data_IF_883464774616
#
_entry.id   IF_883464774616
#
_cell.length_a   1.000
_cell.length_b   1.000
_cell.length_c   1.000
_cell.angle_alpha   90.00
_cell.angle_beta   90.00
_cell.angle_gamma   90.00
#
_symmetry.space_group_name_H-M   'P 1'
#
loop_
_entity.id
_entity.type
_entity.pdbx_description
1 polymer ?
#
# COMPACT_ATOMS: atom_id res chain seq x y z
N UNK A 1 5.65 -6.03 -0.98
CA UNK A 1 6.23 -5.35 -0.21
C UNK A 1 5.11 -5.61 0.99
N UNK A 2 4.16 -4.77 0.93
CA UNK A 2 2.93 -4.87 2.30
C UNK A 2 3.06 -6.50 2.45
N UNK A 3 2.96 -7.84 2.31
CA UNK A 3 2.52 -9.19 2.92
C UNK A 3 4.00 -9.47 3.65
N UNK A 4 5.04 -9.21 2.77
CA UNK A 4 6.46 -9.54 3.37
C UNK A 4 7.08 -9.13 4.65
N UNK A 5 5.99 -7.88 4.25
CA UNK A 5 6.51 -6.43 5.62
C UNK A 5 5.48 -6.69 6.83
N UNK A 6 4.53 -7.47 6.78
CA UNK A 6 3.61 -7.35 7.66
C UNK A 6 3.73 -8.56 8.17
N UNK A 7 3.63 -10.06 7.90
CA UNK A 7 3.69 -10.67 8.16
C UNK A 7 4.40 -11.20 8.77
N UNK A 8 6.00 -11.26 9.38
CA UNK A 8 6.73 -11.03 10.08
C UNK A 8 7.09 -10.82 11.45
N UNK A 9 6.15 -9.37 11.03
CA UNK A 9 5.92 -8.28 12.90
C UNK A 9 4.33 -9.25 13.32
N UNK A 10 3.54 -9.51 12.86
CA UNK A 10 1.95 -10.38 12.99
C UNK A 10 2.89 -11.47 13.42
N UNK A 11 3.63 -12.79 13.26
CA UNK A 11 4.25 -13.61 13.34
C UNK A 11 4.87 -13.36 15.05
N UNK A 12 5.10 -12.16 15.38
CA UNK A 12 6.14 -12.16 16.33
C UNK A 12 7.64 -12.26 15.99
N UNK A 13 8.06 -12.70 14.63
CA UNK A 13 9.70 -12.71 14.54
C UNK A 13 10.16 -11.55 14.55
N UNK A 14 9.93 -10.03 14.15
CA UNK A 14 10.30 -9.10 13.48
C UNK A 14 9.40 -7.71 15.01
N UNK A 15 10.29 -7.28 15.51
CA UNK A 15 9.56 -5.82 15.93
C UNK A 15 8.85 -4.72 15.07
N UNK A 16 8.17 -4.51 15.60
CA UNK A 16 7.13 -3.39 14.68
C UNK A 16 7.91 -2.02 14.51
N UNK A 17 8.94 -1.64 15.27
CA UNK A 17 9.45 -0.14 15.00
C UNK A 17 10.69 -0.69 14.62
N UNK A 18 11.41 -1.51 14.34
CA UNK A 18 12.54 -1.80 13.35
C UNK A 18 11.63 -2.06 12.04
N UNK A 19 10.22 -2.32 11.50
CA UNK A 19 9.60 -2.55 10.91
C UNK A 19 8.82 -1.37 10.27
N UNK A 20 8.68 -0.48 11.32
CA UNK A 20 8.00 1.25 10.88
C UNK A 20 9.43 2.11 10.31
N UNK A 21 10.53 1.61 10.81
CA UNK A 21 11.85 2.47 10.06
C UNK A 21 12.17 2.20 8.26
N UNK A 22 11.55 0.67 8.29
CA UNK A 22 11.66 0.20 6.64
C UNK A 22 10.50 0.64 5.94
N UNK A 23 9.26 0.94 6.48
CA UNK A 23 8.56 1.53 5.67
C UNK A 23 8.58 2.68 5.28
N UNK A 24 9.24 3.76 6.19
CA UNK A 24 9.52 4.82 6.22
C UNK A 24 10.88 5.34 5.35
N UNK A 25 11.75 4.44 4.73
CA UNK A 25 12.39 4.59 3.81
C UNK A 25 11.72 4.58 2.71
N UNK A 26 10.79 3.15 2.69
CA UNK A 26 10.18 2.42 1.05
C UNK A 26 9.41 4.11 0.54
N UNK A 27 8.76 4.60 1.75
CA UNK A 27 7.59 5.81 1.82
C UNK A 27 8.39 7.32 1.35
N UNK A 28 9.49 7.34 2.16
CA UNK A 28 10.02 8.70 1.93
C UNK A 28 10.72 8.55 0.18
N UNK A 29 11.11 7.30 -0.26
CA UNK A 29 11.72 7.40 -1.76
C UNK A 29 10.98 7.28 -2.71
N UNK A 30 9.64 6.57 -2.11
CA UNK A 30 8.34 7.09 -3.34
C UNK A 30 7.81 8.34 -3.44
N UNK A 31 7.44 8.97 -1.83
CA UNK A 31 7.14 10.54 -2.05
C UNK A 31 7.98 11.50 -2.50
N UNK A 32 9.00 10.93 -2.44
CA UNK A 32 10.64 11.79 -2.85
C UNK A 32 10.48 12.23 -4.61
N UNK A 33 10.24 10.83 -4.97
CA UNK A 33 11.00 10.27 -6.31
C UNK A 33 10.05 11.37 -7.34
N UNK A 34 10.81 11.89 -8.36
CA UNK A 34 10.19 13.03 -9.74
C UNK A 34 8.86 12.32 -10.24
N UNK A 35 9.03 11.04 -10.35
CA UNK A 35 7.61 9.69 -10.83
C UNK A 35 6.70 9.64 -10.51
N UNK A 36 6.91 10.21 -9.09
CA UNK A 36 5.73 9.67 -8.06
C UNK A 36 4.31 10.03 -8.61
N UNK A 37 4.10 11.32 -9.54
CA UNK A 37 2.63 11.33 -9.78
C UNK A 37 2.89 11.05 -11.47
N UNK A 38 3.74 10.44 -11.92
CA UNK A 38 3.49 9.97 -13.45
C UNK A 38 2.90 8.67 -13.13
N UNK A 39 2.07 8.51 -14.62
CA UNK A 39 0.97 7.28 -15.25
C UNK A 39 2.18 6.00 -15.03
N UNK A 40 1.64 4.61 -14.75
CA UNK A 40 2.36 3.61 -14.93
C UNK A 40 2.59 3.13 -16.00
N UNK A 41 2.16 3.44 -17.18
CA UNK A 41 2.07 3.40 -18.76
C UNK A 41 3.24 4.79 -19.06
N UNK A 42 3.94 5.58 -18.56
CA UNK A 42 5.01 6.47 -18.40
C UNK A 42 6.20 5.60 -17.39
N UNK A 43 5.96 5.22 -16.53
CA UNK A 43 7.12 4.94 -15.76
C UNK A 43 7.42 3.49 -16.84
N UNK A 44 6.43 3.06 -17.04
CA UNK A 44 6.86 1.62 -17.80
C UNK A 44 8.00 1.58 -19.19
N UNK A 45 7.72 2.92 -19.60
CA UNK A 45 8.74 2.97 -20.85
C UNK A 45 9.88 4.29 -20.56
N UNK A 46 10.31 4.21 -18.77
CA UNK A 46 11.38 5.04 -18.68
C UNK A 46 12.71 4.28 -18.82
N UNK A 47 13.75 4.62 -19.10
CA UNK A 47 15.05 4.12 -18.98
C UNK A 47 15.61 3.18 -18.18
N UNK A 48 15.80 1.91 -18.05
CA UNK A 48 16.05 1.22 -16.82
C UNK A 48 17.37 1.53 -15.67
N UNK A 49 17.84 2.53 -16.23
CA UNK A 49 18.87 3.03 -15.44
C UNK A 49 18.28 4.03 -14.47
N UNK A 50 17.05 4.67 -14.70
CA UNK A 50 16.28 5.23 -14.04
C UNK A 50 15.63 4.58 -12.54
N UNK A 51 16.73 3.90 -12.01
CA UNK A 51 15.50 3.48 -10.74
C UNK A 51 14.69 3.52 -9.71
N UNK A 52 14.75 4.94 -9.58
CA UNK A 52 14.36 6.00 -8.78
C UNK A 52 12.74 5.78 -9.22
N UNK A 53 12.48 5.63 -10.78
CA UNK A 53 11.57 5.69 -11.30
C UNK A 53 10.81 4.53 -11.04
N UNK A 54 11.96 3.69 -11.13
CA UNK A 54 11.09 2.21 -11.45
C UNK A 54 10.29 1.78 -9.81
N UNK A 55 11.70 2.26 -8.70
CA UNK A 55 11.43 2.16 -7.17
C UNK A 55 9.37 2.96 -7.15
N UNK A 56 8.87 3.34 -7.55
CA UNK A 56 7.36 3.98 -7.90
C UNK A 56 6.66 3.09 -7.91
N UNK A 57 6.38 2.09 -8.84
CA UNK A 57 5.73 1.13 -8.86
C UNK A 57 5.79 0.36 -7.45
N UNK A 58 6.80 0.02 -6.92
CA UNK A 58 6.81 -0.71 -5.82
C UNK A 58 6.23 -0.05 -4.65
N UNK A 59 6.78 1.23 -4.62
CA UNK A 59 5.63 2.61 -3.47
C UNK A 59 4.28 2.38 -3.70
N UNK A 60 3.82 2.41 -4.88
CA UNK A 60 2.46 2.14 -5.05
C UNK A 60 1.80 1.19 -4.51
N UNK A 61 2.30 -0.14 -5.13
CA UNK A 61 2.26 -1.08 -5.06
C UNK A 61 1.78 -1.37 -2.94
N UNK A 62 2.65 -0.92 -3.04
CA UNK A 62 3.14 -0.75 -1.26
C UNK A 62 2.17 -0.59 -0.76
N UNK A 63 1.86 1.06 -1.25
CA UNK A 63 1.11 1.81 -0.15
C UNK A 63 -0.89 1.61 -0.50
N UNK A 64 -0.72 0.79 -1.57
CA UNK A 64 -2.00 0.62 -2.16
C UNK A 64 -2.78 -0.85 -1.34
N UNK A 65 -1.64 -1.63 -1.31
CA UNK A 65 -1.77 -3.01 -0.72
C UNK A 65 -2.14 -2.76 1.13
N UNK A 66 -1.79 -1.92 1.33
CA UNK A 66 -1.88 -1.40 2.91
C UNK A 66 -3.10 -0.94 3.22
N UNK A 67 -3.47 0.05 2.31
CA UNK A 67 -4.86 0.97 2.73
C UNK A 67 -6.07 -0.47 2.11
N UNK A 68 -6.04 -1.21 0.78
CA UNK A 68 -7.03 -2.11 0.52
C UNK A 68 -7.00 -3.36 1.97
N UNK A 69 -5.81 -3.52 2.46
CA UNK A 69 -5.88 -4.33 3.65
C UNK A 69 -6.45 -3.98 4.76
N UNK A 70 -6.37 -2.60 5.19
CA UNK A 70 -7.23 -2.09 6.43
C UNK A 70 -8.44 -2.34 6.14
N UNK A 71 -8.92 -1.48 4.80
CA UNK A 71 -10.52 -2.05 4.23
C UNK A 71 -10.92 -3.11 4.37
N UNK A 72 -9.89 -4.39 3.54
CA UNK A 72 -10.76 -5.03 3.96
C UNK A 72 -10.59 -5.80 5.49
N UNK A 73 -9.85 -5.69 7.03
CA UNK A 73 -10.04 -5.61 7.99
C UNK A 73 -11.28 -4.88 8.62
N UNK A 74 -11.39 -3.93 8.20
CA UNK A 74 -12.57 -3.08 8.95
C UNK A 74 -14.01 -3.34 8.31
N UNK A 75 -14.16 -3.55 7.07
CA UNK A 75 -15.52 -4.77 6.41
C UNK A 75 -15.59 -5.92 6.85
N UNK A 76 -14.95 -6.10 7.46
CA UNK A 76 -14.68 -7.73 8.23
C UNK A 76 -14.54 -7.81 9.79
N UNK A 77 -14.50 -6.84 10.62
CA UNK A 77 -14.58 -6.75 11.65
C UNK A 77 -13.34 -7.41 12.55
N UNK A 78 -12.12 -7.15 11.58
CA UNK A 78 -10.36 -7.89 11.64
C UNK A 78 -11.18 -9.68 11.22
N UNK A 79 -11.86 -10.37 10.91
CA UNK A 79 -12.05 -11.67 10.21
C UNK A 79 -11.13 -12.18 9.18
N UNK A 80 -10.48 -11.05 8.36
CA UNK A 80 -10.50 -11.24 7.21
C UNK A 80 -8.91 -10.22 6.69
N UNK A 81 -8.19 -10.58 6.28
CA UNK A 81 -6.69 -9.86 5.67
C UNK A 81 -6.59 -9.96 4.26
N UNK A 82 -5.71 -9.03 4.07
CA UNK A 82 -5.32 -9.08 2.19
C UNK A 82 -4.62 -10.49 2.24
N UNK A 83 -3.91 -11.07 2.79
CA UNK A 83 -3.32 -12.18 2.71
C UNK A 83 -4.29 -14.05 2.14
N UNK A 84 -4.96 -13.40 3.09
CA UNK A 84 -5.99 -14.33 2.57
C UNK A 84 -6.85 -14.21 2.18
N UNK A 85 -7.72 -13.09 1.38
CA UNK A 85 -8.38 -12.48 0.51
C UNK A 85 -7.33 -12.98 -0.88
N UNK A 86 -6.26 -12.59 -0.48
CA UNK A 86 -5.77 -13.18 -2.54
C UNK A 86 -5.25 -14.70 -2.70
N UNK A 87 -5.59 -15.50 -1.31
CA UNK A 87 -5.33 -16.98 -1.77
C UNK A 87 -6.16 -17.49 -2.55
N UNK A 88 -7.51 -17.24 -3.32
CA UNK A 88 -8.14 -17.67 -4.27
C UNK A 88 -7.66 -17.22 -5.77
N UNK A 89 -7.29 -15.99 -5.51
CA UNK A 89 -6.52 -15.37 -6.82
C UNK A 89 -5.03 -16.47 -6.91
N UNK A 90 -4.69 -16.38 -6.45
CA UNK A 90 -3.25 -17.20 -6.91
C UNK A 90 -3.23 -18.74 -7.08
N UNK A 91 -4.58 -19.08 -5.98
CA UNK A 91 -4.92 -20.60 -5.88
C UNK A 91 -5.31 -21.32 -7.79
N UNK A 92 -5.93 -20.12 -8.47
CA UNK A 92 -6.63 -20.00 -9.55
C UNK A 92 -5.88 -19.85 -10.82
N UNK A 93 -4.45 -19.52 -10.47
CA UNK A 93 -3.19 -18.73 -10.85
C UNK A 93 -2.48 -20.30 -10.79
N UNK A 94 -1.99 -20.95 -9.80
CA UNK A 94 -1.27 -22.26 -10.22
C UNK A 94 -2.20 -22.91 -10.71
N UNK A 95 -3.27 -23.06 -11.08
CA UNK A 95 -3.77 -24.00 -11.83
C UNK A 95 -4.36 -23.56 -13.34
N UNK A 96 -3.46 -22.72 -13.60
CA UNK A 96 -2.95 -21.91 -14.89
C UNK A 96 -3.80 -21.25 -15.55
N UNK A 97 -5.13 -20.23 -14.78
CA UNK A 97 -5.67 -19.34 -14.91
C UNK A 97 -4.77 -17.91 -15.02
N UNK A 98 -4.85 -16.96 -15.41
CA UNK A 98 -3.98 -15.82 -15.57
C UNK A 98 -4.56 -14.88 -15.30
N UNK A 99 -4.11 -14.25 -14.30
CA UNK A 99 -4.17 -12.64 -13.45
C UNK A 99 -4.20 -12.12 -14.45
N UNK A 100 -5.26 -11.85 -15.30
CA UNK A 100 -5.88 -10.53 -16.35
C UNK A 100 -6.38 -8.99 -15.44
N UNK A 101 -6.44 -7.52 -16.20
CA UNK A 101 -6.46 -6.83 -15.64
C UNK A 101 -7.65 -6.82 -15.21
N UNK A 102 -8.74 -7.33 -15.90
CA UNK A 102 -10.33 -7.97 -15.57
C UNK A 102 -10.29 -8.43 -14.85
N UNK A 103 -9.44 -9.77 -14.52
CA UNK A 103 -10.05 -10.93 -13.21
C UNK A 103 -9.43 -9.97 -11.86
N UNK A 104 -8.43 -9.25 -11.85
CA UNK A 104 -7.90 -7.98 -10.83
C UNK A 104 -8.98 -7.04 -10.38
N UNK A 105 -9.25 -6.35 -11.35
CA UNK A 105 -10.72 -5.77 -11.25
C UNK A 105 -11.64 -6.22 -10.52
N UNK A 106 -11.76 -7.43 -11.11
CA UNK A 106 -13.24 -8.70 -10.17
C UNK A 106 -12.89 -8.50 -9.23
N UNK A 107 -11.74 -9.10 -8.94
CA UNK A 107 -11.65 -9.01 -7.48
C UNK A 107 -10.98 -7.98 -6.58
N UNK A 108 -11.01 -6.96 -6.79
CA UNK A 108 -10.98 -5.77 -6.22
C UNK A 108 -12.21 -5.30 -5.83
N UNK A 109 -12.98 -5.59 -7.09
CA UNK A 109 -14.77 -5.50 -6.20
C UNK A 109 -15.36 -6.13 -5.18
N UNK A 110 -14.66 -7.77 -5.86
CA UNK A 110 -14.85 -8.70 -4.34
C UNK A 110 -14.19 -8.25 -2.67
N UNK A 111 -13.22 -7.65 -2.52
CA UNK A 111 -12.60 -7.05 -1.97
C UNK A 111 -13.12 -6.36 -1.05
N UNK A 112 -13.04 -5.34 -1.97
CA UNK A 112 -13.08 -3.71 -1.71
C UNK A 112 -14.17 -2.70 -2.08
N UNK A 113 -15.07 -3.48 -3.31
CA UNK A 113 -16.23 -2.70 -3.88
C UNK A 113 -15.42 -1.78 -4.84
N UNK A 114 -16.23 -1.16 -5.49
CA UNK A 114 -16.43 -0.02 -6.82
C UNK A 114 -15.58 0.96 -5.97
N UNK A 115 -14.95 1.23 -5.39
CA UNK A 115 -14.07 2.23 -4.08
C UNK A 115 -12.73 1.85 -4.49
N UNK A 116 -12.58 0.42 -4.44
CA UNK A 116 -11.17 -0.56 -4.20
C UNK A 116 -10.30 -0.23 -5.93
N UNK A 117 -11.55 0.09 -6.96
CA UNK A 117 -11.03 -0.61 -8.30
C UNK A 117 -11.06 1.38 -8.70
N UNK A 118 -11.83 2.05 -8.07
CA UNK A 118 -11.38 3.58 -8.54
C UNK A 118 -10.04 3.97 -7.65
N UNK A 119 -9.56 3.61 -6.66
CA UNK A 119 -8.77 4.06 -5.91
C UNK A 119 -7.76 3.48 -6.53
N UNK A 120 -7.39 1.99 -7.23
CA UNK A 120 -6.47 1.46 -7.80
C UNK A 120 -6.40 2.16 -9.24
N UNK A 121 -7.00 2.29 -10.07
CA UNK A 121 -6.85 2.81 -11.40
C UNK A 121 -6.42 4.56 -11.00
N UNK A 122 -7.01 4.99 -10.55
CA UNK A 122 -6.22 6.84 -10.03
C UNK A 122 -4.93 6.82 -9.55
N UNK A 123 -4.59 5.91 -8.42
CA UNK A 123 -3.76 5.58 -7.73
C UNK A 123 -2.29 5.33 -8.33
N UNK A 124 -2.31 4.09 -9.11
CA UNK A 124 -1.76 3.10 -9.16
C UNK A 124 -1.39 3.14 -10.87
N UNK A 125 -2.67 3.09 -11.70
CA UNK A 125 -2.35 3.29 -12.89
C UNK A 125 -2.27 5.22 -13.80
N UNK A 126 -3.19 5.66 -12.48
CA UNK A 126 -2.92 6.94 -13.44
C UNK A 126 -1.71 7.81 -12.63
N UNK A 127 -1.47 7.54 -11.62
CA UNK A 127 -0.30 8.19 -10.47
C UNK A 127 -0.82 9.28 -9.72
N UNK A 128 -2.17 9.34 -8.92
CA UNK A 128 -2.48 10.01 -7.68
C UNK A 128 -1.51 9.47 -6.65
N UNK A 129 -1.17 10.34 -6.07
CA UNK A 129 -0.89 10.24 -4.61
C UNK A 129 -1.47 9.39 -3.76
N UNK A 130 -1.28 8.24 -2.83
CA UNK A 130 -1.81 7.56 -1.87
C UNK A 130 -1.67 8.11 -0.24
N UNK A 131 -2.91 8.56 -0.07
CA UNK A 131 -2.96 8.91 1.73
C UNK A 131 -2.95 7.64 2.39
N UNK A 132 -2.12 6.74 3.14
CA UNK A 132 -2.50 6.02 3.93
C UNK A 132 -3.86 6.08 4.79
N UNK A 133 -4.37 4.97 5.01
CA UNK A 133 -5.76 4.66 5.74
C UNK A 133 -5.05 4.66 7.39
N UNK A 134 -5.80 5.57 8.52
CA UNK A 134 -5.36 5.45 9.50
C UNK A 134 -4.54 3.93 10.26
N UNK A 135 -4.93 3.31 9.84
CA UNK A 135 -4.66 1.36 10.47
C UNK A 135 -3.74 1.19 8.84
N UNK A 136 -3.15 1.44 8.23
CA UNK A 136 -2.64 0.72 6.95
C UNK A 136 -1.06 0.58 7.61
N UNK A 137 -1.01 -0.93 7.05
CA UNK A 137 0.06 -1.95 7.50
C UNK A 137 -0.27 -1.93 8.93
N UNK A 138 -0.63 -1.90 10.10
CA UNK A 138 -1.27 -2.57 11.38
C UNK A 138 -1.74 -1.69 12.09
N UNK A 139 -2.83 -1.57 12.90
CA UNK A 139 -3.40 -0.78 14.13
C UNK A 139 -2.27 -0.94 15.16
N UNK A 140 -0.83 -1.72 15.22
CA UNK A 140 0.48 -0.83 16.16
C UNK A 140 0.71 0.21 15.44
N UNK A 141 0.44 0.81 14.31
CA UNK A 141 1.71 1.57 13.56
C UNK A 141 0.75 2.83 13.11
N UNK A 142 1.35 4.34 12.96
CA UNK A 142 0.58 5.63 12.70
C UNK A 142 1.41 5.81 11.98
N UNK A 143 0.85 6.48 10.42
CA UNK A 143 1.46 6.94 9.49
C UNK A 143 1.60 8.83 10.32
N UNK A 144 2.56 9.22 10.01
CA UNK A 144 2.83 10.68 10.50
C UNK A 144 3.10 11.60 9.13
N UNK A 145 2.47 12.48 9.03
CA UNK A 145 2.60 13.42 7.85
C UNK A 145 4.17 13.85 8.08
N UNK A 146 4.71 13.89 6.67
CA UNK A 146 6.54 14.61 6.84
C UNK A 146 6.80 16.33 6.59
N UNK A 147 5.80 16.54 6.58
CA UNK A 147 4.71 18.23 6.31
C UNK A 147 4.48 18.84 7.59
N UNK A 148 4.51 20.05 7.87
CA UNK A 148 3.55 21.09 8.77
C UNK A 148 2.45 20.99 7.71
N UNK A 149 1.66 20.43 7.65
CA UNK A 149 0.71 20.99 7.07
C UNK A 149 -0.20 22.40 7.65
N UNK A 150 0.37 23.08 7.60
CA UNK A 150 -0.48 24.47 7.33
C UNK A 150 -1.74 24.27 7.44
N UNK A 151 -2.88 24.38 7.62
CA UNK A 151 -4.12 24.65 7.20
C UNK A 151 -4.68 24.01 5.62
N UNK A 152 -4.89 22.62 5.45
CA UNK A 152 -5.44 22.79 4.10
C UNK A 152 -4.37 22.00 2.72
N UNK A 153 -2.94 22.07 2.85
CA UNK A 153 -2.52 21.29 2.08
C UNK A 153 -1.93 19.69 2.08
N UNK A 154 -2.11 19.29 0.65
CA UNK A 154 -1.73 17.98 0.78
C UNK A 154 0.24 17.46 1.41
N UNK A 155 0.16 16.68 2.54
CA UNK A 155 1.28 15.97 2.97
C UNK A 155 1.96 15.82 1.80
N UNK A 156 3.52 16.40 2.29
CA UNK A 156 4.41 16.03 1.33
C UNK A 156 5.40 15.05 1.45
N UNK A 157 4.48 14.14 2.16
CA UNK A 157 4.64 12.47 2.73
C UNK A 157 4.54 12.14 3.99
N UNK A 158 4.49 10.59 4.06
CA UNK A 158 4.00 10.07 5.19
C UNK A 158 5.50 9.27 5.81
N UNK A 159 5.89 9.31 7.31
CA UNK A 159 6.21 7.88 7.73
C UNK A 159 5.73 7.49 8.62
N UNK A 160 6.38 6.14 9.28
CA UNK A 160 5.45 5.23 10.00
C UNK A 160 6.13 5.57 11.09
N UNK A 161 5.49 5.24 12.65
CA UNK A 161 5.92 4.55 13.92
C UNK A 161 4.81 3.77 14.46
N UNK A 162 5.02 3.22 15.56
CA UNK A 162 4.82 2.38 16.49
C UNK A 162 3.95 3.51 17.26
N UNK A 163 2.47 3.49 17.47
CA UNK A 163 1.07 4.02 17.95
C UNK A 163 1.63 3.51 19.63
N UNK A 164 1.28 4.56 20.13
CA UNK A 164 1.59 5.02 21.83
C UNK A 164 0.24 5.12 22.15
N UNK A 165 -0.16 4.16 22.69
CA UNK A 165 -1.33 3.99 23.54
C UNK A 165 -1.56 5.39 24.22
N UNK A 166 -3.01 5.39 24.15
CA UNK A 166 -3.32 6.95 25.01
C UNK A 166 -3.63 6.84 26.06
N UNK A 167 -3.06 7.39 27.46
CA UNK A 167 -2.89 7.66 28.27
C UNK A 167 -4.38 7.11 28.97
N UNK A 168 -4.58 6.03 29.72
CA UNK A 168 -6.17 6.47 30.28
C UNK A 168 -6.54 6.96 31.07
#
# INVERSE_FOLDING_TARGET
>A
MHVTSTLPCEAGVQDWSEWAVQISKWASAYYASEGRTWSQARIEVAPFEREDLRLVSYGRGMMFSANLDAAIRAGSEGKRNLLGALRPLFEARRDGQPITMARWETWLREAGGDASIAAFRRTVLVGELIAPEPDAFSSTLEAVPTSDVASGSTASGYKWRVRIPAPR
#
